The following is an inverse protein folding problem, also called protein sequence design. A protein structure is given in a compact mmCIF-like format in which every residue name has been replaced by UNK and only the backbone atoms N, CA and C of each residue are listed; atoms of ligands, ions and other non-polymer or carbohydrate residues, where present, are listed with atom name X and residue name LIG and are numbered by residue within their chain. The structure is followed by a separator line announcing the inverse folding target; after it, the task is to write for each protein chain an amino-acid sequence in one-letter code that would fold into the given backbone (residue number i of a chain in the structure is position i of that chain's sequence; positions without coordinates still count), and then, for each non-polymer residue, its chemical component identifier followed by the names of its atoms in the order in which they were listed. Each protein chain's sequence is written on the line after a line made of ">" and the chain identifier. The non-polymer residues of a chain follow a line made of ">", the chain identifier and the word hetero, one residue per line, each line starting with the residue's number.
data_IF_372282613872
#
_entry.id   IF_372282613872
#
_cell.length_a   1.000
_cell.length_b   1.000
_cell.length_c   1.000
_cell.angle_alpha   90.00
_cell.angle_beta   90.00
_cell.angle_gamma   90.00
#
_symmetry.space_group_name_H-M   'P 1'
#
loop_
_entity.id
_entity.type
_entity.pdbx_description
1 polymer ?
#
# COMPACT_ATOMS: atom_id res chain seq x y z
N UNK A 1 -15.96 -4.40 0.20
CA UNK A 1 -14.84 -4.24 0.22
C UNK A 1 -13.86 -5.88 1.11
N UNK A 2 -14.58 -6.18 2.20
CA UNK A 2 -14.22 -7.33 2.63
C UNK A 2 -13.60 -8.38 2.47
N UNK A 3 -14.79 -8.84 0.85
CA UNK A 3 -14.83 -9.92 0.13
C UNK A 3 -13.53 -9.76 -0.69
N UNK A 4 -13.40 -8.83 -1.08
CA UNK A 4 -11.95 -9.03 -2.20
C UNK A 4 -10.70 -8.40 -1.42
N UNK A 5 -10.70 -8.41 0.09
CA UNK A 5 -9.34 -7.74 0.51
C UNK A 5 -9.28 -9.63 1.08
N UNK A 6 -10.06 -10.48 1.44
CA UNK A 6 -10.13 -11.71 1.92
C UNK A 6 -9.42 -12.35 0.64
N UNK A 7 -9.92 -12.43 -0.29
CA UNK A 7 -9.74 -13.44 -1.56
C UNK A 7 -7.97 -13.06 -2.11
N UNK A 8 -7.68 -11.68 -1.80
CA UNK A 8 -6.54 -10.96 -1.84
C UNK A 8 -5.56 -11.48 -1.18
N UNK A 9 -5.79 -11.96 0.08
CA UNK A 9 -5.00 -12.07 1.26
C UNK A 9 -4.80 -13.69 1.12
N UNK A 10 -5.17 -14.27 1.02
CA UNK A 10 -5.73 -15.70 0.75
C UNK A 10 -5.13 -16.60 -0.67
N UNK A 11 -4.93 -16.37 -1.72
CA UNK A 11 -4.64 -16.41 -3.00
C UNK A 11 -3.22 -15.77 -3.47
N UNK A 12 -2.65 -16.16 -3.82
CA UNK A 12 -0.89 -15.97 -4.41
C UNK A 12 -1.83 -15.36 -5.97
N UNK A 13 -2.44 -16.16 -6.78
CA UNK A 13 -3.40 -15.90 -8.53
C UNK A 13 -3.43 -14.71 -8.45
N UNK A 14 -4.64 -14.53 -7.35
CA UNK A 14 -5.71 -13.45 -6.68
C UNK A 14 -4.72 -12.51 -6.47
N UNK A 15 -3.28 -12.20 -5.86
CA UNK A 15 -2.74 -11.06 -5.29
C UNK A 15 -2.12 -10.87 -6.83
N UNK A 16 -1.49 -11.94 -7.21
CA UNK A 16 -0.74 -11.24 -8.77
C UNK A 16 -1.62 -10.19 -9.40
N UNK A 17 -2.92 -11.34 -9.86
CA UNK A 17 -3.97 -10.11 -10.73
C UNK A 17 -4.36 -8.94 -10.31
N UNK A 18 -4.62 -9.12 -8.98
CA UNK A 18 -4.74 -7.68 -8.48
C UNK A 18 -3.38 -6.67 -8.66
N UNK A 19 -2.09 -6.84 -8.52
CA UNK A 19 -1.20 -5.99 -8.88
C UNK A 19 -1.16 -5.96 -10.59
N UNK A 20 -1.77 -6.51 -11.13
CA UNK A 20 -1.73 -6.40 -12.37
C UNK A 20 -2.89 -5.32 -12.73
N UNK A 21 -4.36 -5.54 -12.19
CA UNK A 21 -5.19 -4.54 -12.91
C UNK A 21 -5.54 -3.63 -11.82
N UNK A 22 -5.90 -3.57 -10.30
CA UNK A 22 -6.81 -3.75 -9.02
C UNK A 22 -5.87 -2.25 -8.67
N UNK A 23 -4.71 -1.80 -9.48
CA UNK A 23 -4.25 -0.83 -8.45
C UNK A 23 -4.63 0.87 -8.83
N UNK A 24 -4.88 0.86 -9.76
CA UNK A 24 -5.86 2.27 -10.51
C UNK A 24 -6.67 2.46 -9.85
N UNK A 25 -7.37 1.39 -10.04
CA UNK A 25 -9.11 1.32 -9.13
C UNK A 25 -8.71 1.82 -7.41
N UNK A 26 -7.67 1.14 -6.73
CA UNK A 26 -7.87 1.62 -5.10
C UNK A 26 -7.11 3.11 -5.17
N UNK A 27 -6.48 2.94 -5.73
CA UNK A 27 -5.44 4.63 -5.74
C UNK A 27 -7.08 5.84 -5.96
N UNK A 28 -7.56 5.74 -7.23
CA UNK A 28 -8.46 6.45 -7.53
C UNK A 28 -9.62 6.36 -6.13
N UNK A 29 -10.14 4.93 -5.36
CA UNK A 29 -10.74 5.32 -4.51
C UNK A 29 -10.60 6.20 -2.81
N UNK A 30 -8.94 6.06 -2.82
CA UNK A 30 -7.90 6.54 -1.78
C UNK A 30 -7.57 8.33 -2.54
N UNK A 31 -8.27 8.25 -3.80
CA UNK A 31 -7.98 10.19 -3.91
C UNK A 31 -9.35 10.96 -3.95
N UNK A 32 -10.53 9.98 -4.30
CA UNK A 32 -12.08 10.45 -5.15
C UNK A 32 -13.05 10.52 -3.59
N UNK A 33 -12.48 9.17 -2.58
CA UNK A 33 -13.59 8.94 -1.68
C UNK A 33 -13.20 9.14 -0.19
N UNK A 34 -13.00 10.28 0.09
CA UNK A 34 -11.51 10.82 1.31
C UNK A 34 -12.45 10.87 2.18
N UNK A 35 -13.74 11.57 2.02
CA UNK A 35 -15.18 11.49 3.15
C UNK A 35 -15.53 9.82 3.80
N UNK A 36 -15.41 9.11 2.55
CA UNK A 36 -15.94 7.85 3.23
C UNK A 36 -15.20 6.91 3.81
N UNK A 37 -14.47 7.12 5.01
CA UNK A 37 -14.06 6.14 6.44
C UNK A 37 -13.76 4.38 5.58
N UNK A 38 -14.82 4.38 5.59
CA UNK A 38 -15.13 3.08 5.31
C UNK A 38 -14.63 2.43 4.06
N UNK A 39 -14.44 3.48 3.05
CA UNK A 39 -14.11 2.73 1.64
C UNK A 39 -12.66 2.60 1.56
N UNK A 40 -12.22 3.85 2.17
CA UNK A 40 -10.69 4.29 2.30
C UNK A 40 -9.74 3.07 2.89
N UNK A 41 -10.25 3.01 3.98
CA UNK A 41 -9.48 1.77 4.84
C UNK A 41 -9.81 0.67 4.47
N UNK A 42 -10.94 0.25 3.56
CA UNK A 42 -11.35 -1.05 2.99
C UNK A 42 -9.85 -1.27 1.66
N UNK A 43 -9.92 -0.15 1.15
CA UNK A 43 -9.25 0.03 -0.15
C UNK A 43 -7.67 0.11 0.39
N UNK A 44 -7.26 0.49 1.77
CA UNK A 44 -6.27 0.18 2.56
C UNK A 44 -5.29 -1.22 3.00
N UNK A 45 -6.76 -1.63 3.63
CA UNK A 45 -6.68 -2.96 3.57
C UNK A 45 -6.33 -4.18 2.69
N UNK A 46 -6.60 -3.71 1.39
CA UNK A 46 -6.59 -4.48 0.38
C UNK A 46 -5.35 -4.03 -0.33
N UNK A 47 -4.80 -3.33 -0.20
CA UNK A 47 -3.46 -2.70 -0.57
C UNK A 47 -2.16 -3.21 0.08
N UNK A 48 -2.72 -3.23 1.28
CA UNK A 48 -1.88 -4.15 2.55
C UNK A 48 -1.51 -5.52 2.46
N UNK A 49 -3.22 -6.27 2.27
CA UNK A 49 -2.75 -7.50 1.77
C UNK A 49 -2.33 -8.14 0.28
N UNK A 50 -2.43 -6.87 -1.07
CA UNK A 50 -1.86 -7.36 -1.92
C UNK A 50 -0.10 -7.31 -2.36
N UNK A 51 0.23 -6.36 -0.96
CA UNK A 51 1.62 -6.46 -0.81
C UNK A 51 2.40 -7.34 0.45
N UNK A 52 1.66 -7.97 0.83
CA UNK A 52 1.96 -8.92 2.38
C UNK A 52 2.48 -10.15 1.70
N UNK A 53 3.43 -10.88 1.94
CA UNK A 53 3.58 -12.13 1.45
C UNK A 53 2.59 -13.43 1.83
N UNK A 54 2.07 -14.18 1.02
CA UNK A 54 1.11 -14.98 2.12
C UNK A 54 2.03 -16.38 2.52
N UNK A 55 1.99 -16.94 3.66
CA UNK A 55 2.98 -16.96 4.56
C UNK A 55 3.22 -18.72 4.43
N UNK A 56 1.76 -19.11 3.61
CA UNK A 56 1.53 -20.36 3.06
C UNK A 56 2.40 -21.06 1.69
N UNK A 57 2.37 -19.62 0.72
CA UNK A 57 3.51 -20.23 -0.57
C UNK A 57 5.22 -20.40 -0.34
N UNK A 58 5.27 -21.45 0.35
CA UNK A 58 6.54 -21.94 0.12
C UNK A 58 6.74 -22.70 -0.60
N UNK A 59 6.32 -21.71 -1.92
CA UNK A 59 6.78 -22.35 -3.64
C UNK A 59 8.25 -23.23 -3.65
N UNK A 60 8.74 -23.45 -4.53
CA UNK A 60 10.42 -23.41 -4.50
C UNK A 60 11.08 -21.86 -5.27
N UNK A 61 11.96 -21.63 -5.18
CA UNK A 61 12.99 -20.43 -4.62
C UNK A 61 12.31 -19.43 -6.29
N UNK A 62 12.44 -20.62 -7.40
CA UNK A 62 11.86 -20.07 -8.84
C UNK A 62 10.54 -18.96 -8.85
N UNK A 63 9.79 -19.37 -8.00
CA UNK A 63 7.87 -19.07 -8.24
C UNK A 63 8.30 -17.62 -8.05
N UNK A 64 6.99 -16.89 -8.83
CA UNK A 64 6.75 -15.77 -9.03
C UNK A 64 6.52 -15.34 -7.10
N UNK A 65 6.84 -14.29 -6.71
CA UNK A 65 6.49 -14.11 -5.57
C UNK A 65 5.54 -12.78 -5.55
N UNK A 66 3.67 -12.62 -5.12
CA UNK A 66 3.35 -11.35 -5.78
C UNK A 66 3.67 -10.28 -5.04
N UNK A 67 3.77 -10.95 -3.68
CA UNK A 67 3.79 -9.18 -2.81
C UNK A 67 5.11 -8.44 -2.99
N UNK A 68 6.35 -9.25 -3.48
CA UNK A 68 7.25 -8.45 -4.49
C UNK A 68 7.35 -7.60 -5.73
N UNK A 69 6.57 -8.48 -6.56
CA UNK A 69 6.19 -8.06 -8.05
C UNK A 69 5.15 -7.00 -7.71
N UNK A 70 4.09 -6.89 -6.58
CA UNK A 70 3.44 -5.94 -6.49
C UNK A 70 3.67 -4.44 -5.61
N UNK A 71 4.33 -4.85 -5.02
CA UNK A 71 5.21 -3.62 -4.13
C UNK A 71 6.29 -2.93 -5.35
N UNK A 72 7.14 -3.68 -6.08
CA UNK A 72 7.86 -3.20 -7.35
C UNK A 72 6.76 -2.18 -7.93
N UNK A 73 5.47 -2.84 -8.85
CA UNK A 73 4.57 -2.02 -9.55
C UNK A 73 4.08 -0.85 -8.91
N UNK A 74 3.49 -0.61 -7.47
CA UNK A 74 3.37 0.31 -6.72
C UNK A 74 3.94 1.34 -6.81
N UNK A 75 4.75 1.13 -6.63
CA UNK A 75 5.94 2.26 -5.90
C UNK A 75 6.84 2.80 -7.30
N UNK A 76 6.41 2.31 -8.46
CA UNK A 76 7.13 3.26 -9.89
C UNK A 76 6.27 4.27 -10.29
N UNK A 77 5.26 4.39 -9.77
CA UNK A 77 4.42 5.68 -9.88
C UNK A 77 5.11 6.26 -9.11
N UNK A 78 5.38 7.41 -9.22
CA UNK A 78 6.01 8.64 -7.84
C UNK A 78 4.42 9.34 -7.13
N UNK A 79 3.39 9.36 -7.96
CA UNK A 79 2.27 9.50 -7.80
C UNK A 79 1.41 9.26 -7.20
N UNK A 80 1.67 7.78 -7.12
CA UNK A 80 1.04 6.66 -5.92
C UNK A 80 1.54 7.09 -4.79
N UNK A 81 3.22 6.90 -4.57
CA UNK A 81 3.87 7.60 -3.30
C UNK A 81 3.07 8.47 -2.44
N UNK A 82 3.60 9.24 -3.38
CA UNK A 82 2.90 11.29 -3.41
C UNK A 82 1.08 11.57 -2.54
N UNK A 83 0.75 10.60 -3.07
CA UNK A 83 -1.36 10.04 -2.76
C UNK A 83 -1.05 9.26 -1.13
N UNK A 84 -0.39 8.56 -0.87
CA UNK A 84 -0.22 7.46 0.00
C UNK A 84 0.60 8.45 1.04
N UNK A 85 1.69 9.48 0.94
CA UNK A 85 2.20 10.37 1.94
C UNK A 85 1.36 11.37 2.42
N UNK A 86 0.00 11.85 1.59
CA UNK A 86 -0.33 12.65 2.03
C UNK A 86 -2.06 12.02 2.75
N UNK A 87 -1.77 10.70 3.13
CA UNK A 87 -3.01 10.34 3.75
C UNK A 87 -2.63 10.10 5.18
N UNK A 88 -1.36 10.21 5.37
CA UNK A 88 -0.72 10.09 7.00
C UNK A 88 -1.38 11.65 7.67
N UNK A 89 -1.67 12.27 6.64
CA UNK A 89 -2.35 13.82 7.07
C UNK A 89 -3.95 13.59 7.47
N UNK A 90 -4.31 12.74 7.23
CA UNK A 90 -5.79 12.41 7.51
C UNK A 90 -6.35 12.56 9.30
N UNK A 91 -7.39 12.54 9.34
CA UNK A 91 -7.69 13.19 11.00
C UNK A 91 -8.13 11.61 11.26
N UNK A 92 -8.64 10.61 10.66
CA UNK A 92 -8.83 9.53 11.07
C UNK A 92 -7.89 8.59 11.29
N UNK A 93 -7.92 7.75 12.42
CA UNK A 93 -6.73 6.95 12.91
C UNK A 93 -6.29 5.43 12.28
N UNK A 94 -7.35 4.94 11.53
CA UNK A 94 -6.90 4.20 10.80
C UNK A 94 -6.75 4.01 9.44
N UNK A 95 -6.86 5.18 8.60
CA UNK A 95 -7.00 6.00 7.38
C UNK A 95 -4.97 6.09 7.82
N UNK A 96 -4.48 6.19 8.63
CA UNK A 96 -3.05 6.93 9.12
C UNK A 96 -2.41 5.33 9.47
N UNK A 97 -2.83 4.77 10.08
CA UNK A 97 -2.66 3.27 10.46
C UNK A 97 -2.55 2.27 9.34
N UNK A 98 -3.39 2.48 8.23
CA UNK A 98 -3.19 1.34 7.35
C UNK A 98 -2.32 1.83 6.15
N UNK A 99 -2.25 3.00 6.38
CA UNK A 99 -1.05 3.86 5.36
C UNK A 99 0.13 3.44 5.58
N UNK A 100 0.53 3.38 7.15
CA UNK A 100 1.70 3.33 7.69
C UNK A 100 1.90 1.55 7.12
N UNK A 101 1.34 1.03 7.40
CA UNK A 101 1.18 -0.48 6.93
C UNK A 101 1.28 -0.32 5.92
N UNK A 102 1.06 0.38 4.41
CA UNK A 102 1.60 0.08 3.67
C UNK A 102 2.70 0.24 3.19
N UNK A 103 3.43 1.53 3.40
CA UNK A 103 4.04 1.95 3.26
C UNK A 103 5.50 1.43 4.07
N UNK A 104 5.10 0.12 5.11
CA UNK A 104 6.57 -0.44 5.42
C UNK A 104 6.33 -1.81 4.52
N UNK A 105 4.93 -1.94 4.28
CA UNK A 105 5.25 -3.19 3.32
C UNK A 105 6.20 -2.69 2.23
N UNK A 106 6.12 -1.90 1.67
CA UNK A 106 6.59 -1.27 0.49
C UNK A 106 7.95 -1.42 0.95
N UNK A 107 8.50 -0.40 2.02
CA UNK A 107 9.73 -0.42 2.30
C UNK A 107 10.52 -1.82 2.32
N UNK A 108 9.60 -2.70 2.84
CA UNK A 108 10.15 -3.88 3.14
C UNK A 108 10.21 -5.12 1.56
N UNK A 109 9.92 -4.95 0.92
CA UNK A 109 9.40 -5.56 -0.16
C UNK A 109 10.55 -4.34 -1.41
N UNK A 110 10.48 -3.01 -1.48
CA UNK A 110 10.88 -2.64 -2.76
C UNK A 110 11.75 -0.92 -1.89
N UNK A 111 12.78 -1.31 -1.13
CA UNK A 111 13.01 -0.28 -0.10
C UNK A 111 13.48 0.62 -1.06
N UNK A 112 14.33 0.58 -1.94
CA UNK A 112 15.18 1.55 -3.20
C UNK A 112 14.57 1.78 -3.93
N UNK A 113 13.45 1.77 -4.42
CA UNK A 113 12.18 2.14 -5.17
C UNK A 113 11.37 3.34 -4.32
N UNK A 114 11.01 2.95 -3.03
CA UNK A 114 10.21 3.81 -2.45
C UNK A 114 11.44 4.77 -1.66
N UNK A 115 12.15 4.74 -1.85
CA UNK A 115 13.34 5.68 -1.09
C UNK A 115 13.71 6.86 -2.08
N UNK A 116 14.34 6.36 -3.45
CA UNK A 116 13.64 6.98 -4.55
C UNK A 116 12.50 8.07 -4.78
N UNK A 117 11.31 7.54 -4.71
CA UNK A 117 9.92 8.53 -4.65
C UNK A 117 10.21 9.56 -3.77
N UNK A 118 9.99 9.17 -2.10
CA UNK A 118 10.13 9.92 -1.25
C UNK A 118 11.10 10.89 -1.26
N UNK A 119 12.25 10.76 -1.69
CA UNK A 119 13.41 11.72 -2.10
C UNK A 119 12.79 12.62 -3.53
N UNK A 120 11.94 12.29 -3.99
CA UNK A 120 11.52 13.27 -5.14
C UNK A 120 10.25 13.96 -5.07
N UNK A 121 9.51 13.50 -3.91
CA UNK A 121 8.74 14.25 -3.21
C UNK A 121 8.37 15.60 -2.71
N UNK A 122 8.29 16.50 -2.57
CA UNK A 122 8.36 17.95 -2.04
C UNK A 122 7.82 17.23 -0.48
N UNK A 123 8.56 18.05 0.43
CA UNK A 123 8.48 17.33 1.74
C UNK A 123 8.09 16.04 2.04
N UNK A 124 8.88 15.35 1.08
CA UNK A 124 8.25 13.59 1.40
C UNK A 124 8.69 12.87 3.04
N UNK A 125 9.88 13.23 3.00
CA UNK A 125 10.71 13.02 4.07
C UNK A 125 10.34 13.69 5.54
N UNK A 126 9.62 14.79 5.34
CA UNK A 126 9.04 15.70 6.56
C UNK A 126 7.64 14.50 7.01
N UNK A 127 7.03 14.88 6.13
CA UNK A 127 5.37 14.16 6.43
C UNK A 127 5.56 12.98 7.08
N UNK A 128 6.37 12.14 6.76
CA UNK A 128 6.85 10.97 7.31
C UNK A 128 7.28 11.38 8.62
N UNK A 129 7.89 12.18 8.96
CA UNK A 129 8.68 12.48 10.57
C UNK A 129 7.64 13.11 11.54
N UNK A 130 6.73 13.52 10.43
CA UNK A 130 5.13 14.19 11.51
C UNK A 130 5.25 13.00 12.18
N UNK A 131 4.66 12.14 11.73
CA UNK A 131 3.61 11.07 12.19
C UNK A 131 4.62 10.60 13.61
N UNK A 132 5.74 10.91 13.58
CA UNK A 132 6.32 10.45 14.66
C UNK A 132 6.42 11.19 15.91
N UNK A 133 5.49 12.77 15.85
CA UNK A 133 5.13 13.97 16.84
C UNK A 133 3.87 13.34 16.90
N UNK A 134 3.02 12.65 16.43
CA UNK A 134 1.77 12.38 16.54
C UNK A 134 1.26 11.82 17.54
N UNK A 135 0.79 12.43 18.89
CA UNK A 135 0.40 11.97 20.01
C UNK A 135 -1.69 11.59 19.99
N UNK A 136 -1.29 10.08 20.05
CA UNK A 136 -2.66 9.79 20.15
C UNK A 136 -3.89 10.68 21.26
#
# INVERSE_FOLDING_TARGET
>A
MLELQSVVAESSNAQLAFGAMGFPVMMGILEEERDDVEMVRGALETLVSALTPIDHAKGPKNEIQPALMNADLLSREADNISLLLSLLSEDDFYVRYYTLQLLTALLTNSPNRLQEAILTIPRGITRSMDMLMDRE
#
